data_IF_243832242692
#
_entry.id   IF_243832242692
#
_cell.length_a   1.000
_cell.length_b   1.000
_cell.length_c   1.000
_cell.angle_alpha   90.00
_cell.angle_beta   90.00
_cell.angle_gamma   90.00
#
_symmetry.space_group_name_H-M   'P 1'
#
loop_
_entity.id
_entity.type
_entity.pdbx_description
1 polymer ?
#
# COMPACT_ATOMS: atom_id res chain seq x y z
N UNK A 1 -1.43 16.82 -35.86
CA UNK A 1 -0.33 18.22 -35.61
C UNK A 1 0.51 17.31 -35.00
N UNK A 2 2.02 17.68 -35.28
CA UNK A 2 2.98 17.36 -34.67
C UNK A 2 2.85 18.12 -33.14
N UNK A 3 4.05 17.33 -32.08
CA UNK A 3 3.70 18.25 -30.80
C UNK A 3 5.06 19.02 -31.11
N UNK A 4 5.18 20.63 -30.98
CA UNK A 4 6.29 21.36 -31.05
C UNK A 4 7.19 20.59 -30.34
N UNK A 5 6.68 20.23 -28.91
CA UNK A 5 7.87 19.34 -27.91
C UNK A 5 8.78 18.09 -28.73
N UNK A 6 8.00 17.41 -29.21
CA UNK A 6 8.34 15.99 -29.86
C UNK A 6 9.35 16.84 -31.15
N UNK A 7 9.49 17.79 -32.13
CA UNK A 7 10.06 18.00 -32.46
C UNK A 7 11.44 18.68 -31.93
N UNK A 8 11.11 19.81 -30.74
CA UNK A 8 12.32 19.79 -29.97
C UNK A 8 13.18 18.50 -29.88
N UNK A 9 12.74 17.33 -29.20
CA UNK A 9 13.29 16.56 -28.34
C UNK A 9 13.73 15.67 -29.71
N UNK A 10 13.20 15.59 -30.73
CA UNK A 10 13.95 14.89 -32.17
C UNK A 10 15.42 15.51 -32.65
N UNK A 11 15.07 17.25 -32.49
CA UNK A 11 16.33 18.05 -32.73
C UNK A 11 17.61 17.02 -32.12
N UNK A 12 17.43 17.30 -30.65
CA UNK A 12 18.47 16.45 -29.34
C UNK A 12 19.19 14.96 -29.50
N UNK A 13 18.25 14.76 -30.94
CA UNK A 13 18.36 12.97 -31.04
C UNK A 13 17.86 11.98 -30.18
N UNK A 14 16.25 13.04 -29.16
CA UNK A 14 15.60 11.79 -28.60
C UNK A 14 13.99 11.80 -29.01
N UNK A 15 13.89 10.69 -29.08
CA UNK A 15 12.82 10.06 -29.89
C UNK A 15 11.78 9.82 -28.85
N UNK A 16 11.11 10.16 -29.08
CA UNK A 16 9.05 10.35 -27.96
C UNK A 16 8.09 9.23 -28.66
N UNK A 17 8.12 8.08 -28.35
CA UNK A 17 7.35 7.34 -28.51
C UNK A 17 5.62 7.36 -28.49
N UNK A 18 4.70 7.09 -28.94
CA UNK A 18 3.05 7.19 -28.10
C UNK A 18 2.93 7.03 -26.51
N UNK A 19 2.45 7.38 -25.87
CA UNK A 19 2.50 7.40 -24.47
C UNK A 19 1.42 5.66 -24.14
N UNK A 20 2.31 5.27 -23.87
CA UNK A 20 1.14 3.56 -23.03
C UNK A 20 1.44 3.65 -21.82
N UNK A 21 0.20 2.80 -21.20
CA UNK A 21 0.13 3.16 -20.42
C UNK A 21 0.28 1.49 -19.92
N UNK A 22 0.90 1.84 -18.92
CA UNK A 22 1.75 0.25 -18.27
C UNK A 22 0.93 0.35 -16.70
N UNK A 23 -0.36 -0.80 -17.15
CA UNK A 23 -0.99 -0.52 -15.77
C UNK A 23 -0.15 -1.90 -15.02
N UNK A 24 0.96 -0.74 -14.23
CA UNK A 24 1.50 -1.25 -12.90
C UNK A 24 0.83 -1.49 -11.37
N UNK A 25 -0.31 -2.11 -11.22
CA UNK A 25 -0.97 -2.92 -10.25
C UNK A 25 -0.01 -4.40 -10.05
N UNK A 26 0.94 -4.11 -9.43
CA UNK A 26 1.64 -5.20 -8.64
C UNK A 26 1.19 -5.23 -7.20
N UNK A 27 1.34 -6.88 -6.79
CA UNK A 27 1.35 -6.95 -5.26
C UNK A 27 2.65 -7.02 -4.57
N UNK A 28 4.00 -6.93 -5.12
CA UNK A 28 5.52 -7.30 -5.89
C UNK A 28 6.04 -5.87 -5.45
N UNK A 29 7.01 -5.70 -4.27
CA UNK A 29 7.50 -4.68 -4.18
C UNK A 29 8.18 -4.40 -5.47
N UNK A 30 8.69 -5.30 -6.28
CA UNK A 30 9.16 -4.55 -7.75
C UNK A 30 8.26 -5.45 -9.03
N UNK A 31 8.63 -4.61 -10.18
CA UNK A 31 7.92 -5.24 -11.42
C UNK A 31 8.97 -4.73 -12.64
N UNK A 32 9.31 -5.59 -13.40
CA UNK A 32 10.36 -5.52 -14.22
C UNK A 32 8.82 -5.60 -15.88
N UNK A 33 8.54 -4.97 -16.81
CA UNK A 33 7.86 -5.37 -17.79
C UNK A 33 9.10 -4.84 -18.72
N UNK A 34 8.43 -5.86 -19.50
CA UNK A 34 9.49 -5.64 -21.02
C UNK A 34 8.46 -5.61 -22.34
N UNK A 35 8.83 -4.34 -23.45
CA UNK A 35 8.17 -4.97 -24.73
C UNK A 35 9.14 -4.21 -25.48
N UNK A 36 8.82 -4.36 -26.90
CA UNK A 36 9.48 -4.27 -28.09
C UNK A 36 8.69 -2.12 -28.49
N UNK A 37 10.27 -1.72 -28.68
CA UNK A 37 9.65 -0.76 -29.10
C UNK A 37 9.33 -0.55 -30.76
N UNK A 38 9.22 0.68 -31.61
CA UNK A 38 8.86 0.19 -32.77
C UNK A 38 9.99 0.33 -33.35
N UNK A 39 11.09 0.22 -33.01
CA UNK A 39 12.53 -0.27 -33.46
C UNK A 39 13.12 -1.57 -33.55
N UNK A 40 11.79 -2.00 -32.63
CA UNK A 40 12.25 -3.46 -32.57
C UNK A 40 13.32 -3.49 -31.30
N UNK A 41 14.08 -2.36 -30.48
CA UNK A 41 14.89 -2.79 -29.49
C UNK A 41 13.54 -2.97 -28.10
N UNK A 42 14.19 -3.82 -27.00
CA UNK A 42 14.02 -4.45 -26.07
C UNK A 42 13.59 -3.23 -25.13
N UNK A 43 13.01 -2.36 -24.79
CA UNK A 43 12.86 -1.66 -23.86
C UNK A 43 12.00 -2.46 -22.17
N UNK A 44 12.83 -2.08 -20.87
CA UNK A 44 12.42 -2.48 -20.04
C UNK A 44 12.50 -1.23 -19.14
N UNK A 45 10.90 -1.40 -18.31
CA UNK A 45 10.55 -0.85 -17.14
C UNK A 45 10.12 -1.06 -16.45
N UNK A 46 11.05 -0.69 -14.94
CA UNK A 46 10.96 -0.99 -13.72
C UNK A 46 10.09 -0.57 -12.77
N UNK A 47 9.00 -0.47 -12.05
CA UNK A 47 8.33 -0.06 -11.10
C UNK A 47 8.25 -0.69 -9.72
N UNK A 48 8.49 0.11 -8.83
CA UNK A 48 9.54 -0.54 -7.30
C UNK A 48 8.87 0.28 -6.21
N UNK A 49 8.49 -0.64 -5.14
CA UNK A 49 8.39 -0.11 -3.71
C UNK A 49 9.28 0.82 -3.39
N UNK A 50 9.63 2.33 -3.07
CA UNK A 50 10.20 3.16 -2.46
C UNK A 50 10.56 2.43 -1.22
N UNK A 51 9.56 1.90 -0.50
CA UNK A 51 9.51 1.75 0.93
C UNK A 51 10.70 0.35 1.35
N UNK A 52 10.25 -0.33 0.39
CA UNK A 52 11.04 -1.96 0.42
C UNK A 52 12.22 -1.64 -0.82
N UNK A 53 12.75 -1.20 -1.54
CA UNK A 53 13.62 -1.27 -2.17
C UNK A 53 13.79 -0.09 -2.97
N UNK A 54 15.58 0.75 -2.65
CA UNK A 54 15.95 1.70 -2.73
C UNK A 54 16.07 1.54 -4.37
N UNK A 55 15.60 2.91 -4.81
CA UNK A 55 16.25 3.34 -6.24
C UNK A 55 17.62 3.00 -6.98
N UNK A 56 18.71 2.92 -5.87
CA UNK A 56 20.08 2.10 -6.51
C UNK A 56 19.43 0.71 -6.70
N UNK A 57 19.21 -0.28 -5.47
CA UNK A 57 18.72 -1.45 -6.00
C UNK A 57 17.93 -1.73 -6.88
N UNK A 58 17.05 -1.40 -7.00
CA UNK A 58 15.54 -1.52 -7.93
C UNK A 58 16.45 -0.81 -9.48
N UNK A 59 17.51 0.11 -9.82
CA UNK A 59 18.59 0.17 -11.10
C UNK A 59 19.29 -1.34 -11.09
N UNK A 60 19.87 -1.45 -9.79
CA UNK A 60 20.69 -2.86 -10.05
C UNK A 60 20.00 -3.46 -10.91
N UNK A 61 18.93 -4.32 -10.31
CA UNK A 61 17.79 -5.16 -10.27
C UNK A 61 17.68 -5.13 -12.18
N UNK A 62 16.99 -3.96 -12.57
CA UNK A 62 16.70 -3.61 -14.09
C UNK A 62 18.22 -3.99 -14.45
N UNK A 63 19.49 -3.45 -14.45
CA UNK A 63 20.31 -3.83 -15.11
C UNK A 63 21.03 -5.45 -15.17
N UNK A 64 20.56 -5.69 -14.24
CA UNK A 64 20.89 -7.46 -14.49
C UNK A 64 20.22 -8.19 -14.78
N UNK A 65 18.61 -7.94 -15.00
CA UNK A 65 17.76 -8.15 -15.70
C UNK A 65 18.04 -8.29 -17.29
N UNK A 66 18.76 -6.78 -18.00
CA UNK A 66 18.89 -6.42 -19.20
C UNK A 66 19.65 -7.02 -19.33
N UNK A 67 20.92 -7.78 -18.27
CA UNK A 67 22.29 -8.86 -18.59
C UNK A 67 21.90 -9.86 -19.47
N UNK A 68 21.12 -9.69 -18.38
CA UNK A 68 20.71 -11.70 -18.07
C UNK A 68 19.67 -11.77 -19.85
N UNK A 69 19.21 -10.82 -20.23
CA UNK A 69 17.77 -10.96 -21.39
C UNK A 69 19.14 -11.09 -22.47
N UNK A 70 20.10 -10.55 -22.37
CA UNK A 70 21.33 -9.97 -23.48
C UNK A 70 22.16 -11.66 -23.78
N UNK A 71 22.48 -12.09 -22.85
CA UNK A 71 23.67 -12.90 -22.72
C UNK A 71 22.58 -14.57 -22.89
N UNK A 72 21.38 -14.78 -22.30
CA UNK A 72 21.01 -16.08 -22.26
C UNK A 72 20.37 -16.28 -23.71
N UNK A 73 20.40 -15.30 -24.52
CA UNK A 73 20.16 -15.84 -26.05
C UNK A 73 21.25 -15.88 -26.75
N UNK A 74 22.88 -15.61 -26.47
CA UNK A 74 23.65 -16.05 -26.95
C UNK A 74 24.75 -17.46 -26.21
N UNK A 75 23.99 -18.17 -25.35
CA UNK A 75 24.23 -19.22 -25.02
C UNK A 75 24.25 -20.34 -25.92
N UNK A 76 25.32 -21.12 -26.43
CA UNK A 76 25.45 -22.27 -27.10
C UNK A 76 24.77 -23.70 -26.64
N UNK A 77 23.44 -23.86 -26.67
CA UNK A 77 22.79 -25.60 -26.55
C UNK A 77 21.36 -25.33 -26.16
N UNK A 78 20.95 -26.99 -26.00
CA UNK A 78 19.66 -26.72 -25.92
C UNK A 78 18.78 -26.37 -24.65
N UNK A 79 19.73 -26.05 -23.55
CA UNK A 79 19.63 -26.21 -22.53
C UNK A 79 20.47 -25.37 -21.31
N UNK A 80 20.22 -23.88 -21.73
CA UNK A 80 20.61 -23.15 -20.12
C UNK A 80 20.19 -23.73 -19.17
N UNK A 81 20.85 -23.74 -18.37
CA UNK A 81 20.49 -23.86 -16.67
C UNK A 81 20.21 -22.52 -16.00
N UNK A 82 19.65 -22.85 -15.10
CA UNK A 82 19.48 -21.25 -13.71
C UNK A 82 20.27 -20.89 -13.28
N UNK A 83 21.29 -22.17 -12.87
CA UNK A 83 22.59 -21.62 -12.31
C UNK A 83 23.78 -21.35 -13.62
N UNK A 84 23.55 -22.08 -14.88
CA UNK A 84 24.43 -21.14 -15.67
C UNK A 84 23.88 -19.42 -16.09
N UNK A 85 22.99 -18.96 -15.83
CA UNK A 85 21.99 -17.61 -15.55
C UNK A 85 22.32 -17.05 -14.89
N UNK A 86 22.49 -17.59 -13.46
CA UNK A 86 22.93 -16.82 -12.20
C UNK A 86 24.72 -16.84 -12.24
N UNK A 87 25.29 -17.23 -12.11
CA UNK A 87 26.81 -17.72 -13.10
C UNK A 87 26.87 -16.40 -14.07
N UNK A 88 26.24 -15.66 -14.57
CA UNK A 88 26.30 -14.33 -15.31
C UNK A 88 26.48 -13.12 -14.38
N UNK A 89 25.91 -13.38 -13.36
CA UNK A 89 25.66 -12.09 -11.62
C UNK A 89 26.49 -12.31 -10.97
N UNK A 90 27.74 -13.50 -10.70
CA UNK A 90 28.53 -13.61 -9.97
C UNK A 90 29.37 -12.42 -10.00
N UNK A 91 29.60 -11.67 -8.32
CA UNK A 91 30.68 -10.85 -8.50
C UNK A 91 29.40 -9.56 -8.89
N UNK A 92 28.57 -9.42 -9.29
CA UNK A 92 27.53 -8.11 -8.73
C UNK A 92 26.79 -8.08 -7.49
N UNK A 93 26.58 -6.71 -7.32
CA UNK A 93 26.17 -6.69 -5.82
C UNK A 93 24.17 -6.91 -6.17
N UNK A 94 23.99 -7.67 -4.75
CA UNK A 94 22.97 -8.55 -4.63
C UNK A 94 22.10 -7.12 -4.30
N UNK A 95 20.73 -6.91 -4.87
CA UNK A 95 19.74 -5.95 -4.10
C UNK A 95 19.26 -6.16 -3.41
N UNK A 96 19.04 -5.19 -2.41
CA UNK A 96 18.15 -5.34 -1.33
C UNK A 96 16.86 -4.70 -1.25
N UNK A 97 15.98 -5.86 -0.55
CA UNK A 97 14.38 -5.65 -0.31
C UNK A 97 14.21 -5.70 0.87
N UNK A 98 13.69 -4.90 1.95
CA UNK A 98 13.49 -4.91 3.07
C UNK A 98 12.95 -5.78 3.25
N UNK A 99 13.19 -6.68 4.32
CA UNK A 99 11.72 -7.64 5.14
C UNK A 99 10.33 -7.02 5.12
N UNK A 100 9.10 -7.49 4.70
CA UNK A 100 7.93 -6.92 5.17
C UNK A 100 7.94 -6.61 6.72
N UNK A 101 8.27 -5.09 7.10
CA UNK A 101 7.90 -4.91 8.12
C UNK A 101 6.30 -4.93 8.25
N UNK A 102 6.27 -6.57 8.53
CA UNK A 102 4.62 -6.88 9.08
C UNK A 102 4.27 -6.69 10.65
N UNK A 103 4.37 -5.56 11.21
CA UNK A 103 3.48 -5.51 11.92
C UNK A 103 1.93 -6.14 11.71
N UNK A 104 1.94 -7.33 11.91
CA UNK A 104 0.40 -7.49 12.10
C UNK A 104 -0.59 -6.75 12.00
N UNK A 105 -1.52 -6.59 11.76
CA UNK A 105 -2.61 -5.83 11.83
C UNK A 105 -3.37 -6.68 12.56
N UNK A 106 -3.66 -6.54 13.97
CA UNK A 106 -4.53 -7.27 15.20
C UNK A 106 -5.98 -7.40 14.17
N UNK A 107 -6.44 -8.86 14.01
CA UNK A 107 -7.73 -8.84 13.45
C UNK A 107 -8.77 -8.68 14.89
N UNK A 108 -9.68 -7.74 15.16
CA UNK A 108 -10.86 -7.57 16.29
C UNK A 108 -11.50 -8.63 15.39
N UNK A 109 -11.91 -8.17 14.50
CA UNK A 109 -13.12 -9.32 13.78
C UNK A 109 -13.04 -9.05 11.80
N UNK A 110 -13.19 -10.39 11.33
CA UNK A 110 -13.44 -11.19 10.51
C UNK A 110 -14.30 -10.44 9.40
N UNK A 111 -13.95 -9.89 8.38
CA UNK A 111 -15.25 -9.37 7.16
C UNK A 111 -16.05 -10.90 7.41
N UNK A 112 -17.24 -10.26 7.45
CA UNK A 112 -18.31 -11.62 7.25
C UNK A 112 -18.67 -12.38 5.66
N UNK A 113 -18.69 -11.01 4.58
CA UNK A 113 -18.01 -11.42 3.40
C UNK A 113 -17.15 -11.38 2.42
N UNK A 114 -16.58 -11.82 1.31
CA UNK A 114 -15.55 -11.42 0.49
C UNK A 114 -15.59 -10.03 -0.67
N UNK A 115 -14.48 -9.89 0.17
CA UNK A 115 -14.64 -7.92 -0.70
C UNK A 115 -14.87 -6.78 0.20
N UNK A 116 -16.23 -7.16 1.65
CA UNK A 116 -16.62 -6.03 2.30
C UNK A 116 -15.41 -4.83 2.82
N UNK A 117 -14.17 -5.03 2.12
CA UNK A 117 -12.90 -4.37 2.64
C UNK A 117 -13.09 -4.47 4.17
N UNK A 118 -11.83 -3.52 4.68
CA UNK A 118 -11.37 -2.97 5.68
C UNK A 118 -11.67 -2.30 6.39
N UNK A 119 -11.31 -2.09 7.81
CA UNK A 119 -11.52 -1.02 8.47
C UNK A 119 -10.40 -1.08 9.52
N UNK A 120 -9.44 -0.11 9.50
CA UNK A 120 -8.61 0.01 10.23
C UNK A 120 -8.46 1.38 11.26
N UNK A 121 -8.46 0.59 12.34
CA UNK A 121 -8.48 1.57 13.31
C UNK A 121 -7.33 2.27 14.19
N UNK A 122 -6.89 3.17 14.09
CA UNK A 122 -5.64 3.46 14.60
C UNK A 122 -5.95 4.22 16.07
N UNK A 123 -4.75 3.16 16.83
CA UNK A 123 -4.87 3.65 18.33
C UNK A 123 -4.84 5.30 18.57
N UNK A 124 -5.45 5.95 19.24
CA UNK A 124 -4.68 6.91 20.14
C UNK A 124 -3.86 6.79 20.81
N UNK A 125 -2.50 7.74 20.75
CA UNK A 125 -1.32 7.47 21.49
C UNK A 125 -1.51 6.94 22.81
N UNK A 126 -2.20 7.16 24.02
CA UNK A 126 -2.60 6.83 25.42
C UNK A 126 -3.77 6.22 25.39
N UNK A 127 -4.17 5.25 24.63
CA UNK A 127 -5.19 4.46 24.24
C UNK A 127 -4.72 3.50 25.15
N UNK A 128 -5.58 2.54 26.22
CA UNK A 128 -5.15 1.68 27.07
C UNK A 128 -5.20 0.32 25.67
N UNK A 129 -4.44 -0.77 25.96
CA UNK A 129 -4.54 -1.74 25.19
C UNK A 129 -6.16 -2.53 25.07
N UNK A 130 -6.66 -2.96 24.28
CA UNK A 130 -7.93 -2.96 23.44
C UNK A 130 -8.88 -1.95 24.17
N UNK A 131 -8.44 -1.11 23.83
CA UNK A 131 -9.53 -0.01 23.35
C UNK A 131 -10.58 0.14 22.28
N UNK A 132 -10.42 -1.10 21.66
CA UNK A 132 -11.21 -0.83 20.58
C UNK A 132 -12.33 -2.60 20.64
N UNK A 133 -12.17 -3.26 22.19
CA UNK A 133 -12.32 -4.80 21.86
C UNK A 133 -13.90 -4.60 21.89
N UNK A 134 -14.34 -3.80 22.86
CA UNK A 134 -15.84 -3.25 22.43
C UNK A 134 -16.60 -2.92 21.56
N UNK A 135 -15.72 -2.31 20.37
CA UNK A 135 -16.47 -2.08 19.29
C UNK A 135 -16.51 -3.27 18.40
N UNK A 136 -15.86 -4.22 18.03
CA UNK A 136 -15.81 -5.45 17.62
C UNK A 136 -17.09 -6.23 18.13
N UNK A 137 -17.81 -6.02 18.61
CA UNK A 137 -19.55 -6.39 18.88
C UNK A 137 -20.18 -5.66 18.82
N UNK A 138 -19.90 -3.96 19.21
CA UNK A 138 -21.10 -2.89 18.13
C UNK A 138 -21.11 -2.50 17.20
N UNK A 139 -19.95 -2.81 16.10
CA UNK A 139 -19.83 -3.00 15.20
C UNK A 139 -20.88 -3.88 14.09
N UNK A 140 -22.32 -3.24 13.18
CA UNK A 140 -22.97 -4.34 12.96
C UNK A 140 -22.91 -4.46 11.36
N UNK A 141 -21.62 -3.73 10.84
CA UNK A 141 -21.52 -3.79 9.49
C UNK A 141 -20.35 -5.00 8.75
N UNK A 142 -20.25 -5.49 7.12
CA UNK A 142 -19.78 -6.83 7.29
C UNK A 142 -18.17 -6.29 6.98
N UNK A 143 -17.14 -5.56 7.30
CA UNK A 143 -16.21 -5.32 7.01
C UNK A 143 -15.27 -6.10 8.03
N UNK A 144 -13.98 -6.20 7.53
CA UNK A 144 -12.97 -6.67 8.76
C UNK A 144 -12.74 -5.10 9.66
N UNK A 145 -12.58 -5.56 11.04
CA UNK A 145 -12.19 -4.68 11.79
C UNK A 145 -10.68 -5.37 12.58
N UNK A 146 -9.52 -4.22 11.90
CA UNK A 146 -8.44 -4.62 12.40
C UNK A 146 -7.75 -3.57 13.30
N UNK A 147 -6.70 -3.49 13.52
CA UNK A 147 -5.73 -2.17 14.62
C UNK A 147 -4.71 -2.53 14.57
N UNK A 148 -3.96 -1.59 14.67
CA UNK A 148 -2.54 -1.81 14.67
C UNK A 148 -2.10 -1.39 16.11
N UNK A 149 -1.08 -2.79 16.72
CA UNK A 149 -0.52 -2.38 17.97
C UNK A 149 0.48 -1.20 18.39
N UNK A 150 -0.03 -0.81 19.29
CA UNK A 150 0.80 0.43 19.92
C UNK A 150 2.13 0.44 20.08
N UNK A 151 2.83 1.14 20.47
CA UNK A 151 3.10 2.21 19.68
C UNK A 151 3.21 2.20 18.14
N UNK A 152 2.04 2.99 17.46
CA UNK A 152 1.99 3.22 16.11
C UNK A 152 2.73 4.45 15.25
N UNK A 153 2.88 4.68 14.56
CA UNK A 153 3.57 5.91 13.72
C UNK A 153 2.63 6.02 12.56
N UNK A 154 2.93 6.65 11.30
CA UNK A 154 1.86 7.07 10.11
C UNK A 154 2.95 5.68 9.07
N UNK A 155 3.97 5.43 9.48
CA UNK A 155 4.97 4.38 8.84
C UNK A 155 4.41 3.36 8.70
N UNK A 156 4.46 2.95 10.07
CA UNK A 156 4.18 1.06 11.08
C UNK A 156 3.02 0.81 10.05
N UNK A 157 1.82 2.18 10.17
CA UNK A 157 -0.16 1.67 9.50
C UNK A 157 -0.36 2.03 8.74
N UNK A 158 0.89 2.48 7.71
CA UNK A 158 0.97 2.08 6.07
C UNK A 158 2.14 0.55 5.80
N UNK A 159 2.55 0.08 6.01
CA UNK A 159 3.39 -0.83 6.23
C UNK A 159 2.40 -1.82 6.33
N UNK A 160 1.72 -2.06 7.62
CA UNK A 160 1.06 -3.00 8.10
C UNK A 160 -0.31 -3.26 6.89
N UNK A 161 -0.78 -1.94 6.45
CA UNK A 161 -2.05 -1.71 5.18
C UNK A 161 -1.63 -2.12 3.86
N UNK A 162 -0.61 -1.99 3.29
CA UNK A 162 -0.07 -2.60 2.31
C UNK A 162 -0.40 -3.90 1.41
N UNK A 163 -0.70 -4.93 2.34
CA UNK A 163 -1.19 -5.90 1.76
C UNK A 163 -3.07 -5.70 1.16
N UNK A 164 -3.16 -4.89 1.58
CA UNK A 164 -4.80 -4.63 1.40
C UNK A 164 -4.91 -3.71 0.42
N UNK A 165 -4.13 -2.80 0.62
CA UNK A 165 -3.92 -1.71 -0.30
C UNK A 165 -3.57 -2.54 -1.98
N UNK A 166 -2.49 -2.58 -2.11
CA UNK A 166 -2.45 -3.77 -3.07
C UNK A 166 -3.52 -4.98 -3.77
N UNK A 167 -4.48 -5.28 -3.04
CA UNK A 167 -5.71 -6.28 -3.04
C UNK A 167 -6.55 -4.92 -4.22
N UNK A 168 -6.29 -3.70 -3.71
CA UNK A 168 -7.37 -2.60 -4.04
C UNK A 168 -8.64 -2.92 -3.52
N UNK A 169 -8.77 -2.88 -2.55
CA UNK A 169 -9.63 -3.81 -1.36
C UNK A 169 -10.27 -2.17 -0.74
N UNK A 170 -11.75 -1.81 -0.51
CA UNK A 170 -12.18 -0.74 0.23
C UNK A 170 -11.45 -0.75 1.28
N UNK A 171 -10.83 0.24 1.58
CA UNK A 171 -10.32 0.63 3.10
C UNK A 171 -10.87 2.01 3.84
N UNK A 172 -11.24 1.40 4.98
CA UNK A 172 -11.54 2.94 5.55
C UNK A 172 -10.92 3.11 6.65
N UNK A 173 -10.22 4.15 7.26
CA UNK A 173 -9.71 4.67 8.82
C UNK A 173 -10.36 5.03 9.71
N UNK A 174 -10.48 4.28 11.12
CA UNK A 174 -11.31 4.53 11.93
C UNK A 174 -10.48 5.17 13.01
N UNK A 175 -11.16 6.18 14.11
CA UNK A 175 -10.54 5.78 15.41
C UNK A 175 -11.45 6.74 16.18
N UNK A 176 -11.10 7.07 17.55
CA UNK A 176 -11.41 8.19 18.63
C UNK A 176 -10.66 9.12 18.12
N UNK A 177 -10.84 10.59 18.44
CA UNK A 177 -10.58 11.62 18.64
C UNK A 177 -8.91 12.25 18.71
N UNK A 178 -8.44 11.21 19.74
CA UNK A 178 -6.97 11.14 19.81
C UNK A 178 -6.48 10.70 18.56
N UNK A 179 -6.83 9.83 17.44
CA UNK A 179 -5.81 9.32 16.42
C UNK A 179 -6.30 9.91 15.27
N UNK A 180 -7.10 10.94 15.39
CA UNK A 180 -7.01 11.70 13.84
C UNK A 180 -6.27 12.22 13.21
N UNK A 181 -5.12 13.16 13.62
CA UNK A 181 -3.68 13.45 13.38
C UNK A 181 -3.48 12.21 12.57
N UNK A 182 -2.77 11.14 13.36
CA UNK A 182 -2.19 9.80 12.86
C UNK A 182 -3.16 9.24 11.23
N UNK A 183 -4.40 9.41 11.66
CA UNK A 183 -5.13 8.58 10.93
C UNK A 183 -5.20 9.59 8.98
N UNK A 184 -5.14 10.76 9.23
CA UNK A 184 -4.79 11.66 8.62
C UNK A 184 -3.42 11.77 7.52
N UNK A 185 -2.31 11.94 8.47
CA UNK A 185 -1.20 11.50 8.20
C UNK A 185 -0.77 10.32 7.40
N UNK A 186 -1.93 9.23 7.76
CA UNK A 186 -1.62 7.86 6.50
C UNK A 186 -2.39 7.80 5.80
N UNK A 187 -3.43 8.52 5.56
CA UNK A 187 -4.34 8.94 4.56
C UNK A 187 -3.38 9.97 3.92
N UNK A 188 -2.55 10.92 4.00
CA UNK A 188 -1.69 11.65 3.16
C UNK A 188 -0.43 10.41 2.62
N UNK A 189 0.02 10.12 3.60
CA UNK A 189 1.33 9.06 2.80
C UNK A 189 0.77 8.02 2.07
N UNK A 190 -0.63 7.42 2.11
CA UNK A 190 -1.28 6.63 1.17
C UNK A 190 -1.43 7.61 0.05
N UNK A 191 -1.66 8.56 -0.25
CA UNK A 191 -1.29 9.73 -1.17
C UNK A 191 -0.50 9.42 -1.84
N UNK A 192 0.80 9.99 -1.20
CA UNK A 192 1.87 10.21 -1.68
C UNK A 192 2.80 9.22 -2.15
N UNK A 193 1.92 7.71 -1.72
CA UNK A 193 2.64 6.74 -3.07
C UNK A 193 1.47 6.00 -3.95
N UNK A 194 0.60 7.08 -4.47
CA UNK A 194 -0.47 6.60 -6.06
C UNK A 194 -1.44 6.34 -5.57
N UNK A 195 -1.51 5.72 -3.94
CA UNK A 195 -3.06 4.90 -3.62
C UNK A 195 -4.01 6.21 -3.73
N UNK A 196 -5.13 5.51 -3.72
CA UNK A 196 -6.52 6.61 -3.39
C UNK A 196 -6.16 6.71 -2.03
N UNK A 197 -6.77 7.73 -1.45
CA UNK A 197 -6.74 8.03 0.07
C UNK A 197 -8.13 7.21 0.72
N UNK A 198 -8.27 6.62 1.43
CA UNK A 198 -9.38 6.21 2.21
C UNK A 198 -9.75 7.38 3.00
N UNK A 199 -11.03 6.57 3.17
CA UNK A 199 -11.94 7.88 4.18
C UNK A 199 -11.40 7.66 5.29
N UNK A 200 -11.57 9.24 6.10
CA UNK A 200 -11.20 8.95 7.55
C UNK A 200 -12.30 9.12 8.55
N UNK A 201 -12.47 8.35 9.40
CA UNK A 201 -13.84 8.20 10.28
C UNK A 201 -13.35 8.67 11.58
N UNK A 202 -13.72 9.65 12.40
CA UNK A 202 -13.57 9.78 13.86
C UNK A 202 -14.47 9.79 14.70
N UNK A 203 -14.26 9.17 15.77
CA UNK A 203 -15.63 9.21 16.78
C UNK A 203 -15.31 10.15 17.93
N UNK A 204 -16.32 10.57 18.64
CA UNK A 204 -15.59 11.02 20.02
C UNK A 204 -14.52 10.32 21.18
N UNK A 205 -14.15 11.36 22.13
CA UNK A 205 -13.72 11.47 22.88
C UNK A 205 -13.74 9.68 23.70
N UNK A 206 -13.04 8.97 23.99
CA UNK A 206 -12.88 7.75 25.08
C UNK A 206 -12.38 8.22 26.28
N UNK A 207 -13.76 8.36 26.81
CA UNK A 207 -13.45 9.07 28.70
C UNK A 207 -12.65 7.68 29.15
N UNK A 208 -11.61 7.74 29.88
CA UNK A 208 -11.34 6.75 30.67
C UNK A 208 -12.98 6.59 32.01
N UNK A 209 -12.63 5.53 32.14
CA UNK A 209 -13.77 4.65 33.37
C UNK A 209 -13.35 5.78 34.27
N UNK A 210 -14.30 7.24 34.67
CA UNK A 210 -14.25 7.78 36.25
C UNK A 210 -14.39 6.89 37.34
N UNK A 211 -13.52 6.12 37.98
CA UNK A 211 -14.50 5.99 39.46
C UNK A 211 -15.22 6.41 40.45
N UNK A 212 -15.84 7.62 40.41
CA UNK A 212 -16.96 8.53 40.40
C UNK A 212 -17.82 8.83 39.85
N UNK A 213 -19.43 8.91 40.33
CA UNK A 213 -20.47 8.98 39.51
C UNK A 213 -21.01 10.61 39.00
N UNK A 214 -21.04 10.25 37.93
CA UNK A 214 -21.85 11.73 37.31
C UNK A 214 -22.17 11.07 36.40
N UNK A 215 -23.20 11.12 36.12
CA UNK A 215 -23.86 10.67 34.75
C UNK A 215 -24.50 11.89 33.69
N UNK A 216 -23.31 11.83 32.90
CA UNK A 216 -24.10 12.49 31.54
C UNK A 216 -24.13 11.71 30.38
N UNK A 217 -25.44 11.21 29.95
CA UNK A 217 -25.93 10.51 29.49
C UNK A 217 -25.83 10.82 27.89
N UNK A 218 -24.43 11.08 27.88
CA UNK A 218 -23.26 11.33 26.14
C UNK A 218 -23.76 9.54 25.61
N UNK A 219 -23.93 9.79 24.07
CA UNK A 219 -23.79 8.49 23.42
C UNK A 219 -22.49 7.70 23.94
N UNK A 220 -23.11 6.34 23.93
CA UNK A 220 -21.81 5.88 24.54
C UNK A 220 -20.56 5.45 22.58
N UNK A 221 -19.42 6.07 23.32
CA UNK A 221 -18.08 6.55 22.65
C UNK A 221 -18.44 5.30 21.42
N UNK A 222 -18.38 4.26 21.78
CA UNK A 222 -18.36 3.11 21.35
C UNK A 222 -19.21 2.98 20.21
N UNK A 223 -20.91 3.44 21.11
CA UNK A 223 -22.28 2.91 19.80
C UNK A 223 -21.92 4.21 19.20
N UNK A 224 -21.62 5.18 19.07
CA UNK A 224 -20.77 6.86 18.44
C UNK A 224 -20.23 6.50 16.94
N UNK A 225 -18.71 5.64 17.65
CA UNK A 225 -17.61 5.45 16.87
C UNK A 225 -18.36 4.29 15.58
N UNK A 226 -19.02 3.35 16.25
CA UNK A 226 -19.56 2.34 15.42
C UNK A 226 -20.31 3.19 14.49
N UNK A 227 -21.77 3.91 14.72
CA UNK A 227 -22.29 4.54 13.82
C UNK A 227 -21.49 5.54 12.79
N UNK A 228 -20.52 6.11 12.93
CA UNK A 228 -19.68 6.89 12.23
C UNK A 228 -19.24 6.05 11.02
N UNK A 229 -18.79 4.78 11.64
CA UNK A 229 -17.72 3.71 10.75
C UNK A 229 -18.72 3.40 9.79
N UNK A 230 -20.13 2.76 10.63
CA UNK A 230 -21.48 2.57 9.23
C UNK A 230 -21.69 3.24 8.36
N UNK A 231 -21.88 4.67 8.35
CA UNK A 231 -21.95 5.94 7.64
C UNK A 231 -20.55 6.04 6.40
N UNK A 232 -19.48 6.10 7.20
CA UNK A 232 -18.35 6.49 6.13
C UNK A 232 -18.12 5.32 5.40
N UNK A 233 -18.23 3.79 5.68
CA UNK A 233 -18.43 2.70 5.20
C UNK A 233 -19.36 2.56 4.32
N UNK A 234 -20.78 3.17 4.12
CA UNK A 234 -21.83 3.13 2.66
C UNK A 234 -20.86 3.69 2.05
N UNK A 235 -20.45 5.31 2.60
CA UNK A 235 -19.64 6.47 1.19
C UNK A 235 -18.58 5.35 0.60
N UNK A 236 -17.87 5.03 1.33
CA UNK A 236 -16.27 3.80 0.75
C UNK A 236 -17.13 3.09 -0.36
N UNK A 237 -18.36 2.40 -0.41
CA UNK A 237 -19.05 0.89 -0.75
C UNK A 237 -19.17 1.66 -2.59
N UNK A 238 -19.46 2.78 -2.26
CA UNK A 238 -20.32 3.54 -2.99
C UNK A 238 -19.58 4.18 -4.40
N UNK A 239 -18.18 4.02 -3.95
CA UNK A 239 -16.99 5.15 -4.66
C UNK A 239 -16.45 4.14 -5.59
N UNK A 240 -16.77 4.11 -7.15
CA UNK A 240 -16.43 3.04 -8.00
C UNK A 240 -14.44 3.41 -8.22
#
# INVERSE_FOLDING_TARGET
ADDPAHTELATEGVRVGPAETIAAHTAHPLTVTAHHDAAGGLVLTCVHDRTRITDPDAAETLAQTALLLRELPRAPGTATTVADALALLDGSPVPRVAAPTARTLRILRAASRTGAGTICLVPPPDAPPGCYDALATAYAGPQALTTVPPPADAKAVLAALRPALARGEPLLLGGFSGAGSLACAVAERIASHGWHPPLVAIGGTLTAPTTEGGGDGGPDPVRALARTLETAAATTTARP
#
